data_IF_725892953261
#
_entry.id   IF_725892953261
#
_cell.length_a   1.000
_cell.length_b   1.000
_cell.length_c   1.000
_cell.angle_alpha   90.00
_cell.angle_beta   90.00
_cell.angle_gamma   90.00
#
_symmetry.space_group_name_H-M   'P 1'
#
loop_
_entity.id
_entity.type
_entity.pdbx_description
1 polymer ?
#
# COMPACT_ATOMS: atom_id res chain seq x y z
N UNK A 1 -16.63 11.36 14.14
CA UNK A 1 -17.18 12.10 13.46
C UNK A 1 -15.28 12.41 13.25
N UNK A 2 -14.63 11.77 11.82
CA UNK A 2 -13.45 13.49 11.80
C UNK A 2 -13.76 13.65 10.77
N UNK A 3 -13.68 14.59 10.20
CA UNK A 3 -13.78 14.86 8.41
C UNK A 3 -12.40 15.04 8.04
N UNK A 4 -12.10 14.20 7.11
CA UNK A 4 -10.77 15.23 5.83
C UNK A 4 -11.48 15.52 4.73
N UNK A 5 -11.17 16.82 4.62
CA UNK A 5 -11.45 17.78 3.62
C UNK A 5 -10.09 17.69 2.44
N UNK A 6 -10.33 16.82 1.41
CA UNK A 6 -9.44 16.85 0.19
C UNK A 6 -9.93 17.52 -0.81
N UNK A 7 -9.65 18.88 -1.26
CA UNK A 7 -9.53 19.59 -2.43
C UNK A 7 -8.92 19.18 -3.59
N UNK A 8 -9.72 18.77 -4.62
CA UNK A 8 -9.44 18.52 -6.49
C UNK A 8 -10.32 19.85 -7.14
N UNK A 9 -9.26 19.60 -8.36
CA UNK A 9 -9.30 20.95 -9.42
C UNK A 9 -10.48 20.79 -10.20
N UNK A 10 -11.40 19.79 -9.61
CA UNK A 10 -13.57 20.06 -10.41
C UNK A 10 -13.92 20.03 -9.19
N UNK A 11 -15.10 21.12 -8.88
CA UNK A 11 -15.92 21.73 -8.04
C UNK A 11 -16.42 20.41 -7.62
N UNK A 12 -16.20 19.66 -7.15
CA UNK A 12 -17.10 18.08 -6.80
C UNK A 12 -16.51 17.44 -5.46
N UNK A 13 -17.30 17.98 -4.26
CA UNK A 13 -16.93 17.64 -3.15
C UNK A 13 -17.52 16.10 -3.63
N UNK A 14 -16.39 15.09 -3.65
CA UNK A 14 -16.80 13.31 -3.17
C UNK A 14 -16.75 13.12 -1.96
N UNK A 15 -18.12 12.91 -0.65
CA UNK A 15 -18.39 12.43 0.09
C UNK A 15 -17.94 10.98 -0.02
N UNK A 16 -16.76 10.19 0.12
CA UNK A 16 -17.09 8.66 0.26
C UNK A 16 -17.64 8.52 1.56
N UNK A 17 -18.85 7.91 1.79
CA UNK A 17 -19.69 7.00 2.77
C UNK A 17 -18.96 5.43 2.41
N UNK A 18 -18.22 5.00 3.75
CA UNK A 18 -17.48 4.16 3.35
C UNK A 18 -18.75 3.42 5.28
N UNK A 19 -19.29 2.11 4.82
CA UNK A 19 -20.56 1.42 5.73
C UNK A 19 -20.14 1.76 7.19
N UNK A 20 -20.54 2.93 7.86
CA UNK A 20 -20.70 2.89 9.12
C UNK A 20 -21.21 3.62 9.61
N UNK A 21 -22.40 3.55 10.79
CA UNK A 21 -22.22 4.19 11.60
C UNK A 21 -23.63 4.05 12.34
N UNK A 22 -23.75 2.68 13.46
CA UNK A 22 -24.81 2.96 14.30
C UNK A 22 -24.56 4.24 15.08
N UNK A 23 -26.12 4.37 14.56
CA UNK A 23 -26.57 5.72 15.55
C UNK A 23 -26.39 6.99 14.66
N UNK A 24 -28.00 7.62 14.19
CA UNK A 24 -28.32 8.91 13.36
C UNK A 24 -27.35 10.41 14.26
N UNK A 25 -26.70 10.84 13.06
CA UNK A 25 -27.12 12.27 13.41
C UNK A 25 -26.78 13.13 12.13
N UNK A 26 -28.08 14.25 11.86
CA UNK A 26 -27.67 15.03 10.84
C UNK A 26 -26.88 15.99 11.27
N UNK A 27 -26.00 16.03 9.99
CA UNK A 27 -24.92 16.63 9.27
C UNK A 27 -25.34 17.94 8.43
N UNK A 28 -24.74 19.37 9.01
CA UNK A 28 -25.39 20.09 7.89
C UNK A 28 -23.95 20.58 7.56
N UNK A 29 -23.74 20.72 6.39
CA UNK A 29 -22.67 21.60 5.14
C UNK A 29 -23.25 22.28 5.12
N UNK A 30 -21.87 23.30 5.28
CA UNK A 30 -22.66 24.68 4.98
C UNK A 30 -21.11 25.40 4.70
N UNK A 31 -21.54 26.43 3.59
CA UNK A 31 -20.58 26.79 2.66
C UNK A 31 -19.89 27.98 2.48
N UNK A 32 -18.62 28.33 2.83
CA UNK A 32 -18.18 29.10 3.77
C UNK A 32 -18.03 31.08 3.51
N UNK A 33 -18.75 30.63 1.90
CA UNK A 33 -19.19 32.07 1.30
C UNK A 33 -20.20 32.36 0.19
N UNK A 34 -20.74 31.32 0.37
CA UNK A 34 -22.39 31.12 -0.52
C UNK A 34 -23.41 30.90 0.58
N UNK A 35 -24.94 31.40 0.33
CA UNK A 35 -26.01 31.23 0.98
C UNK A 35 -26.70 30.17 0.80
N UNK A 36 -26.13 29.26 -0.23
CA UNK A 36 -27.02 27.85 -0.65
C UNK A 36 -26.63 26.86 0.39
N UNK A 37 -27.33 26.04 1.54
CA UNK A 37 -27.52 25.27 2.39
C UNK A 37 -28.31 23.58 1.54
N UNK A 38 -27.06 23.09 0.63
CA UNK A 38 -27.72 21.87 0.41
C UNK A 38 -27.88 20.95 1.08
N UNK A 39 -28.88 20.23 2.03
CA UNK A 39 -28.98 19.19 3.24
C UNK A 39 -28.89 17.56 2.38
N UNK A 40 -28.34 16.68 2.20
CA UNK A 40 -27.77 15.75 2.50
C UNK A 40 -28.53 14.70 3.43
N UNK A 41 -28.96 13.51 3.25
CA UNK A 41 -29.89 12.78 4.18
C UNK A 41 -28.52 11.49 4.10
N UNK A 42 -28.46 10.73 4.86
CA UNK A 42 -27.62 9.56 4.70
C UNK A 42 -28.11 8.36 5.75
N UNK A 43 -28.83 7.30 5.26
CA UNK A 43 -29.39 6.38 5.45
C UNK A 43 -28.48 5.49 6.03
N UNK A 44 -28.23 5.04 7.14
CA UNK A 44 -27.77 3.78 7.65
C UNK A 44 -28.35 2.78 7.75
N UNK A 45 -27.80 1.55 7.15
CA UNK A 45 -29.22 0.25 7.26
C UNK A 45 -28.76 -0.26 8.49
N UNK A 46 -29.28 -1.13 9.52
CA UNK A 46 -29.21 -1.88 10.20
C UNK A 46 -28.57 -3.45 9.37
N UNK A 47 -28.70 -3.07 8.12
CA UNK A 47 -28.29 -4.46 7.51
C UNK A 47 -26.57 -4.84 7.16
N UNK A 48 -26.23 -6.00 7.47
CA UNK A 48 -24.85 -6.47 6.71
C UNK A 48 -24.38 -5.55 6.22
N UNK A 49 -23.05 -4.98 6.16
CA UNK A 49 -22.21 -3.69 5.08
C UNK A 49 -22.17 -5.30 3.56
N UNK A 50 -22.75 -4.82 2.36
CA UNK A 50 -22.53 -5.66 1.88
C UNK A 50 -20.72 -6.02 1.30
N UNK A 51 -20.39 -7.30 1.44
CA UNK A 51 -19.33 -7.42 0.95
C UNK A 51 -18.39 -6.96 -0.20
N UNK A 52 -17.28 -6.08 0.32
CA UNK A 52 -16.47 -5.22 -1.40
C UNK A 52 -16.24 -6.36 -2.54
N UNK A 53 -16.34 -6.32 -3.45
CA UNK A 53 -16.41 -7.81 -4.54
C UNK A 53 -14.42 -7.21 -5.09
N UNK A 54 -13.23 -6.83 -3.67
CA UNK A 54 -12.03 -6.80 -3.79
C UNK A 54 -11.50 -8.41 -4.00
N UNK A 55 -10.82 -8.87 -4.74
CA UNK A 55 -9.87 -9.58 -4.75
C UNK A 55 -8.09 -9.35 -4.50
N UNK A 56 -7.45 -9.95 -4.11
CA UNK A 56 -5.81 -9.90 -3.93
C UNK A 56 -5.88 -11.30 -4.02
N UNK A 57 -4.35 -10.89 -5.09
CA UNK A 57 -3.55 -12.52 -5.63
C UNK A 57 -2.73 -12.51 -4.76
N UNK A 58 -2.06 -13.83 -4.65
CA UNK A 58 -1.03 -13.87 -3.89
C UNK A 58 -0.26 -14.95 -4.73
N UNK A 59 1.31 -15.33 -4.96
CA UNK A 59 1.86 -16.68 -5.30
C UNK A 59 1.58 -17.34 -4.41
N UNK A 60 1.47 -18.82 -4.41
CA UNK A 60 2.11 -19.91 -4.34
C UNK A 60 3.80 -20.17 -3.34
N UNK A 61 3.87 -20.02 -1.79
CA UNK A 61 5.24 -19.85 -1.28
C UNK A 61 5.56 -18.66 -1.19
N UNK A 62 5.26 -17.53 -1.62
CA UNK A 62 5.54 -16.13 -1.25
C UNK A 62 5.03 -15.25 0.13
N UNK A 63 5.50 -15.08 0.72
CA UNK A 63 5.49 -14.06 1.82
C UNK A 63 4.30 -12.97 1.08
N UNK A 64 3.09 -12.38 2.17
CA UNK A 64 2.40 -11.38 1.39
C UNK A 64 1.87 -10.98 2.11
N UNK A 65 0.68 -9.84 2.52
CA UNK A 65 -0.65 -9.90 3.16
C UNK A 65 -2.01 -8.86 2.60
N UNK A 66 -2.44 -8.43 3.66
CA UNK A 66 -3.76 -8.19 2.98
C UNK A 66 -4.18 -6.60 3.52
N UNK A 67 -4.01 -5.66 3.12
CA UNK A 67 -4.56 -3.82 3.71
C UNK A 67 -5.88 -4.12 4.33
N UNK A 68 -6.35 -3.51 5.15
CA UNK A 68 -7.36 -3.17 6.03
C UNK A 68 -8.34 -2.10 5.13
N UNK A 69 -7.56 -1.44 4.73
CA UNK A 69 -7.69 -0.42 3.73
C UNK A 69 -9.16 0.51 4.49
N UNK A 70 -8.76 0.96 5.74
CA UNK A 70 -9.57 2.05 6.18
C UNK A 70 -8.80 2.86 6.72
N UNK A 71 -7.72 3.53 5.62
CA UNK A 71 -7.03 4.46 6.00
C UNK A 71 -7.54 5.56 6.93
N UNK A 72 -8.70 5.83 6.71
CA UNK A 72 -9.15 7.02 7.53
C UNK A 72 -9.36 7.27 9.13
N UNK A 73 -9.55 5.50 9.44
CA UNK A 73 -9.31 5.21 10.65
C UNK A 73 -7.79 5.60 11.24
N UNK A 74 -7.19 5.03 10.63
CA UNK A 74 -5.16 4.53 10.84
C UNK A 74 -5.48 6.04 11.18
N UNK A 75 -5.39 7.27 10.19
CA UNK A 75 -5.18 8.21 10.39
C UNK A 75 -5.75 9.41 11.81
N UNK A 76 -6.60 8.67 12.38
CA UNK A 76 -7.30 9.55 13.62
C UNK A 76 -6.31 9.07 14.68
N UNK A 77 -5.92 10.01 15.72
CA UNK A 77 -5.45 9.85 17.00
C UNK A 77 -6.81 9.37 18.05
N UNK A 78 -7.16 8.43 17.82
CA UNK A 78 -8.07 7.80 18.35
C UNK A 78 -7.42 6.31 18.88
N UNK A 79 -8.03 5.83 19.78
CA UNK A 79 -7.63 4.37 20.41
C UNK A 79 -8.06 3.21 19.89
N UNK A 80 -7.70 2.68 18.96
CA UNK A 80 -8.21 1.54 17.85
C UNK A 80 -7.89 -0.02 18.19
N UNK A 81 -8.31 -1.09 18.06
CA UNK A 81 -8.09 -2.49 18.14
C UNK A 81 -8.22 -2.89 16.81
N UNK A 82 -7.05 -3.55 15.79
CA UNK A 82 -7.52 -4.26 14.99
C UNK A 82 -7.82 -5.56 15.10
N UNK A 83 -8.25 -6.35 14.38
CA UNK A 83 -8.47 -7.97 14.42
C UNK A 83 -9.00 -8.36 12.91
N UNK A 84 -8.25 -9.21 12.70
CA UNK A 84 -8.71 -10.36 10.69
C UNK A 84 -9.84 -11.49 11.87
N UNK A 85 -10.41 -11.95 10.71
CA UNK A 85 -11.54 -13.29 10.67
C UNK A 85 -10.92 -13.49 9.15
N UNK A 86 -10.94 -14.81 9.20
CA UNK A 86 -10.65 -15.63 7.89
C UNK A 86 -11.80 -16.81 7.79
N UNK A 87 -13.10 -16.71 6.90
CA UNK A 87 -14.10 -17.58 7.11
C UNK A 87 -14.75 -17.21 8.47
N UNK A 88 -14.87 -16.05 8.73
CA UNK A 88 -15.63 -16.02 9.77
C UNK A 88 -14.81 -16.37 11.13
N UNK A 89 -13.92 -17.13 11.01
CA UNK A 89 -12.48 -17.75 12.06
C UNK A 89 -11.77 -16.79 12.75
N UNK A 90 -11.09 -16.03 14.17
CA UNK A 90 -10.05 -15.54 13.83
C UNK A 90 -8.90 -15.75 13.46
N UNK A 91 -8.11 -15.15 12.60
CA UNK A 91 -7.09 -15.19 12.49
C UNK A 91 -5.73 -15.26 13.47
N UNK A 92 -5.11 -16.84 14.08
CA UNK A 92 -4.10 -16.66 14.94
C UNK A 92 -2.89 -16.10 14.65
N UNK A 93 -2.42 -15.20 15.17
CA UNK A 93 -1.30 -13.98 15.40
C UNK A 93 0.15 -14.81 16.01
N UNK A 94 0.75 -14.67 14.84
CA UNK A 94 2.01 -15.15 15.45
C UNK A 94 3.01 -13.83 15.13
N UNK A 95 3.53 -13.68 16.33
CA UNK A 95 4.45 -12.35 16.23
C UNK A 95 5.54 -12.84 14.78
N UNK A 96 6.26 -13.89 14.72
CA UNK A 96 7.44 -14.13 14.14
C UNK A 96 7.13 -14.22 12.53
N UNK A 97 5.77 -14.37 12.38
CA UNK A 97 5.45 -15.22 10.75
C UNK A 97 4.17 -14.78 10.11
N UNK A 98 2.88 -14.39 11.69
CA UNK A 98 1.54 -13.95 11.22
C UNK A 98 0.98 -12.69 11.84
N UNK A 99 1.69 -11.52 11.58
CA UNK A 99 1.06 -10.11 12.68
C UNK A 99 0.39 -9.13 11.80
N UNK A 100 -0.18 -8.05 12.55
CA UNK A 100 -1.03 -6.67 12.05
C UNK A 100 0.13 -5.76 12.38
N UNK A 101 0.06 -5.15 11.53
CA UNK A 101 0.85 -3.60 11.28
C UNK A 101 -0.05 -2.83 12.10
N UNK A 102 0.99 -1.80 12.46
CA UNK A 102 -0.15 -0.54 13.40
C UNK A 102 -0.78 0.26 12.04
N UNK A 103 -0.83 0.08 10.67
CA UNK A 103 -1.78 0.54 10.02
C UNK A 103 -2.53 -0.98 9.60
N UNK A 104 -2.60 -1.33 9.92
CA UNK A 104 -3.75 -2.31 9.81
C UNK A 104 -3.76 -3.53 8.99
N UNK A 105 -2.37 -3.50 8.28
CA UNK A 105 -2.12 -4.70 6.85
C UNK A 105 -2.07 -6.06 7.90
N UNK A 106 -2.57 -7.27 7.65
CA UNK A 106 -2.00 -8.71 8.49
C UNK A 106 -1.08 -8.86 7.52
N UNK A 107 0.09 -9.28 7.72
CA UNK A 107 1.01 -10.11 6.76
C UNK A 107 1.06 -11.55 7.47
N UNK A 108 0.98 -12.41 6.15
CA UNK A 108 1.42 -13.67 6.26
C UNK A 108 2.49 -14.30 5.97
N UNK A 109 2.59 -15.70 6.64
CA UNK A 109 3.90 -16.11 5.38
C UNK A 109 3.78 -16.49 4.61
N UNK A 110 4.64 -17.64 3.72
CA UNK A 110 4.39 -18.15 2.77
C UNK A 110 3.12 -18.74 3.09
N UNK A 111 2.52 -18.06 1.58
CA UNK A 111 0.68 -18.58 1.38
C UNK A 111 0.60 -19.52 0.87
N UNK A 112 -0.34 -20.66 1.57
CA UNK A 112 -0.43 -21.77 0.69
C UNK A 112 -2.20 -21.78 -0.36
N UNK A 113 -2.50 -22.83 -0.64
CA UNK A 113 -3.76 -22.86 -1.48
C UNK A 113 -4.65 -22.74 -0.15
N UNK A 114 -4.30 -23.37 1.33
CA UNK A 114 -5.19 -23.55 2.30
C UNK A 114 -5.55 -22.41 2.90
N UNK A 115 -4.70 -21.24 2.59
CA UNK A 115 -4.56 -19.59 3.29
C UNK A 115 -5.62 -18.92 2.13
N UNK A 116 -6.23 -19.42 0.83
CA UNK A 116 -7.04 -19.26 0.51
C UNK A 116 -8.21 -18.67 0.90
N UNK A 117 -9.58 -17.53 0.70
CA UNK A 117 -10.15 -17.47 1.88
C UNK A 117 -10.83 -16.19 2.19
N UNK A 118 -11.66 -15.90 2.84
CA UNK A 118 -12.53 -14.45 2.75
C UNK A 118 -11.72 -13.93 3.78
N UNK A 119 -10.88 -12.42 4.10
CA UNK A 119 -10.60 -12.33 4.92
C UNK A 119 -11.23 -11.27 5.72
N UNK A 120 -11.47 -10.50 6.77
CA UNK A 120 -12.27 -8.83 7.24
C UNK A 120 -11.35 -9.04 8.37
N UNK A 121 -11.42 -7.43 7.78
CA UNK A 121 -10.60 -6.78 8.53
C UNK A 121 -11.75 -5.93 9.82
N UNK A 122 -11.54 -6.15 11.09
CA UNK A 122 -12.17 -4.97 12.17
C UNK A 122 -11.62 -4.79 12.43
N UNK A 123 -12.25 -3.16 12.38
CA UNK A 123 -11.61 -2.03 13.32
C UNK A 123 -12.74 -1.99 14.47
N UNK A 124 -12.06 -1.66 16.24
CA UNK A 124 -13.54 -1.52 17.45
C UNK A 124 -12.55 -0.03 17.72
N UNK A 125 -13.19 1.15 17.57
CA UNK A 125 -12.65 2.21 17.62
C UNK A 125 -13.32 2.86 19.19
N UNK A 126 -12.64 3.61 19.69
CA UNK A 126 -13.06 4.44 21.11
C UNK A 126 -13.29 6.06 21.07
N UNK A 127 -13.94 6.20 20.66
CA UNK A 127 -14.50 7.88 20.25
C UNK A 127 -15.24 8.87 21.21
N UNK A 128 -15.30 9.56 22.03
CA UNK A 128 -15.69 10.54 23.28
C UNK A 128 -16.50 9.12 23.89
N UNK A 129 -15.97 8.35 24.87
CA UNK A 129 -16.34 7.18 25.40
C UNK A 129 -17.54 6.17 24.61
N UNK A 130 -17.44 6.32 23.97
CA UNK A 130 -18.50 5.60 22.91
C UNK A 130 -17.68 4.36 21.97
N UNK A 131 -18.26 3.12 21.77
CA UNK A 131 -16.93 2.11 20.81
C UNK A 131 -17.92 2.36 19.60
N UNK A 132 -16.93 2.32 18.69
CA UNK A 132 -17.58 1.79 17.39
C UNK A 132 -17.37 0.89 16.51
N UNK A 133 -17.37 -0.13 15.94
CA UNK A 133 -16.63 -1.45 15.25
C UNK A 133 -17.30 -0.89 13.22
N UNK A 134 -16.06 -0.86 12.78
CA UNK A 134 -16.17 -1.03 11.30
C UNK A 134 -15.44 -2.03 10.53
N UNK A 135 -15.78 -2.58 9.85
CA UNK A 135 -15.15 -4.07 8.85
C UNK A 135 -15.48 -3.66 7.51
N UNK A 136 -14.35 -5.00 6.68
CA UNK A 136 -13.96 -4.60 5.25
C UNK A 136 -13.76 -5.86 5.36
N UNK A 137 -14.04 -6.93 3.95
CA UNK A 137 -13.73 -8.12 3.59
C UNK A 137 -12.76 -8.16 2.10
N UNK A 138 -12.14 -8.82 2.36
CA UNK A 138 -11.12 -8.84 1.20
C UNK A 138 -11.37 -10.40 0.56
N UNK A 139 -11.23 -10.91 -0.86
CA UNK A 139 -10.96 -12.23 -0.61
C UNK A 139 -9.68 -12.70 -1.52
N UNK A 140 -8.98 -13.16 -0.64
CA UNK A 140 -7.85 -13.59 -0.80
C UNK A 140 -7.90 -15.04 -1.75
N UNK A 141 -6.94 -14.84 -3.44
CA UNK A 141 -6.89 -15.73 -3.99
C UNK A 141 -5.24 -16.55 -4.23
N UNK A 142 -5.27 -17.81 -4.21
CA UNK A 142 -3.62 -18.02 -3.74
C UNK A 142 -3.56 -18.76 -5.59
N UNK A 143 -2.32 -18.17 -6.28
CA UNK A 143 -2.31 -18.86 -7.55
C UNK A 143 -1.24 -19.89 -7.56
N UNK A 144 -1.76 -21.27 -7.97
CA UNK A 144 -0.36 -21.78 -8.40
C UNK A 144 0.00 -21.45 -9.84
N UNK A 145 1.13 -20.42 -10.05
CA UNK A 145 1.76 -19.81 -11.09
C UNK A 145 2.89 -20.37 -10.26
N UNK A 146 3.60 -21.37 -11.67
CA UNK A 146 5.10 -21.44 -11.58
C UNK A 146 5.79 -19.93 -10.85
N UNK A 147 6.85 -19.95 -10.21
CA UNK A 147 7.21 -19.08 -9.82
C UNK A 147 7.73 -17.86 -10.66
N UNK A 148 7.47 -17.13 -11.40
CA UNK A 148 8.01 -15.81 -12.24
C UNK A 148 9.01 -16.26 -12.32
N UNK A 149 10.00 -16.79 -12.91
CA UNK A 149 11.49 -16.57 -12.69
C UNK A 149 11.70 -15.55 -13.34
N UNK A 150 11.65 -14.07 -11.96
CA UNK A 150 12.01 -12.88 -12.56
C UNK A 150 13.78 -13.41 -12.87
N UNK A 151 14.15 -12.71 -13.79
CA UNK A 151 15.80 -13.07 -14.85
C UNK A 151 16.70 -12.03 -13.28
N UNK A 152 17.41 -13.11 -13.20
CA UNK A 152 18.49 -11.89 -12.13
C UNK A 152 18.68 -10.99 -12.50
N UNK A 153 19.07 -9.71 -11.68
CA UNK A 153 19.19 -8.46 -11.96
C UNK A 153 20.93 -8.95 -12.83
N UNK A 154 20.85 -8.18 -14.48
CA UNK A 154 22.06 -8.38 -14.71
C UNK A 154 22.99 -6.85 -15.16
N UNK A 155 23.94 -7.07 -14.76
CA UNK A 155 25.54 -5.43 -15.66
C UNK A 155 25.30 -6.00 -17.14
N UNK A 156 24.85 -5.98 -18.15
CA UNK A 156 25.00 -5.62 -19.59
C UNK A 156 26.31 -5.11 -19.76
N UNK A 157 25.85 -3.90 -19.02
CA UNK A 157 27.48 -2.76 -19.79
C UNK A 157 28.21 -1.94 -17.85
N UNK A 158 29.27 -2.08 -17.59
CA UNK A 158 30.44 -2.66 -17.82
C UNK A 158 30.51 -3.98 -17.08
N UNK A 159 30.40 -5.44 -17.65
CA UNK A 159 30.53 -6.94 -17.35
C UNK A 159 32.13 -7.36 -16.99
N UNK A 160 33.01 -6.50 -17.74
CA UNK A 160 34.08 -7.39 -17.15
C UNK A 160 34.84 -6.22 -18.52
N UNK A 161 34.77 -5.39 -18.91
CA UNK A 161 35.31 -4.42 -20.19
C UNK A 161 36.36 -3.23 -19.38
N UNK A 162 37.63 -3.48 -19.65
CA UNK A 162 38.75 -2.88 -19.78
C UNK A 162 38.59 -1.37 -20.64
N UNK A 163 38.66 -0.07 -20.01
CA UNK A 163 38.56 0.80 -21.03
C UNK A 163 40.08 1.46 -20.73
N UNK A 164 40.69 1.39 -22.07
CA UNK A 164 42.46 2.17 -21.90
C UNK A 164 42.19 3.82 -22.31
N UNK A 165 42.27 4.73 -21.74
CA UNK A 165 41.93 6.42 -21.91
C UNK A 165 43.29 6.69 -21.74
N UNK A 166 43.56 7.79 -22.78
CA UNK A 166 44.83 8.21 -23.18
C UNK A 166 44.92 9.45 -21.48
N UNK A 167 45.79 9.80 -21.61
CA UNK A 167 46.19 11.33 -20.59
C UNK A 167 45.40 12.37 -21.58
N UNK A 168 44.60 13.24 -20.75
CA UNK A 168 43.64 14.89 -21.34
C UNK A 168 42.82 13.98 -22.12
N UNK A 169 42.69 13.09 -22.62
CA UNK A 169 41.16 12.37 -23.16
C UNK A 169 40.03 12.50 -22.28
N UNK A 170 38.54 12.87 -22.55
CA UNK A 170 37.60 12.58 -21.85
C UNK A 170 37.37 11.26 -22.61
N UNK A 171 36.81 10.49 -21.43
CA UNK A 171 36.25 8.90 -21.27
C UNK A 171 34.72 9.09 -20.96
N UNK A 172 33.82 8.18 -21.68
CA UNK A 172 32.41 8.09 -21.11
C UNK A 172 32.20 6.79 -21.13
N UNK A 173 32.12 6.01 -20.03
CA UNK A 173 31.26 4.65 -19.53
C UNK A 173 29.47 5.06 -19.58
N UNK A 174 29.38 4.04 -19.97
CA UNK A 174 27.65 3.60 -19.92
C UNK A 174 27.43 2.27 -18.86
N UNK A 175 26.53 2.83 -18.23
CA UNK A 175 26.01 1.53 -16.98
C UNK A 175 24.78 1.09 -18.09
N UNK A 176 24.67 -0.37 -18.20
CA UNK A 176 23.29 -0.85 -18.51
C UNK A 176 22.59 -1.98 -18.06
N UNK A 177 21.80 -2.05 -17.46
CA UNK A 177 21.46 -3.02 -16.45
C UNK A 177 20.33 -3.16 -16.74
N UNK A 178 19.66 -5.02 -17.03
CA UNK A 178 18.82 -5.79 -17.61
C UNK A 178 18.20 -6.01 -16.29
N UNK A 179 16.96 -4.89 -15.94
CA UNK A 179 16.06 -5.46 -14.61
C UNK A 179 14.92 -6.21 -14.65
N UNK A 180 14.66 -7.20 -15.83
CA UNK A 180 13.58 -8.23 -15.87
C UNK A 180 12.12 -7.15 -15.91
N UNK A 181 11.03 -8.24 -15.73
CA UNK A 181 9.88 -7.72 -15.68
C UNK A 181 10.34 -6.74 -14.12
N UNK A 182 10.90 -6.47 -13.76
CA UNK A 182 10.56 -6.10 -11.78
C UNK A 182 10.74 -4.81 -11.91
N UNK A 183 9.25 -4.06 -11.88
CA UNK A 183 8.79 -2.24 -11.52
C UNK A 183 9.22 -2.31 -10.04
N UNK A 184 10.36 -2.64 -9.57
CA UNK A 184 10.65 -2.57 -7.81
C UNK A 184 11.52 -1.55 -8.01
N UNK A 185 10.34 -0.09 -6.90
CA UNK A 185 11.20 1.27 -6.73
C UNK A 185 11.98 1.03 -6.01
N UNK A 186 12.73 0.00 -5.68
CA UNK A 186 13.91 -0.34 -5.05
C UNK A 186 15.20 -0.41 -5.49
N UNK A 187 15.07 -0.85 -7.29
CA UNK A 187 16.11 -1.20 -7.78
C UNK A 187 17.05 0.34 -7.76
N UNK A 188 17.87 1.03 -7.44
CA UNK A 188 18.84 2.17 -7.52
C UNK A 188 20.16 1.17 -8.38
N UNK A 189 20.08 2.03 -9.75
CA UNK A 189 21.39 2.28 -10.36
C UNK A 189 22.70 3.29 -10.01
N UNK A 190 23.77 3.14 -9.77
CA UNK A 190 24.87 4.20 -9.69
C UNK A 190 26.25 3.82 -10.04
N UNK A 191 27.26 4.65 -9.82
CA UNK A 191 28.82 4.27 -10.17
C UNK A 191 29.30 4.85 -8.96
N UNK A 192 30.36 3.85 -8.32
CA UNK A 192 31.21 3.78 -7.19
C UNK A 192 33.11 4.39 -7.83
N UNK A 193 33.66 4.52 -7.34
CA UNK A 193 35.05 4.65 -7.55
C UNK A 193 35.89 4.05 -5.99
N UNK A 194 36.52 3.21 -6.15
CA UNK A 194 37.12 2.31 -5.03
C UNK A 194 35.97 2.27 -3.83
N UNK A 195 34.98 2.10 -4.09
CA UNK A 195 33.25 1.67 -2.80
C UNK A 195 33.28 3.39 -2.65
N UNK A 196 33.57 4.03 -3.16
CA UNK A 196 32.92 5.88 -2.71
C UNK A 196 32.40 6.28 -3.90
N UNK A 197 31.12 6.64 -3.33
CA UNK A 197 30.09 7.06 -4.29
C UNK A 197 30.66 8.46 -5.34
N UNK A 198 30.27 8.44 -6.59
CA UNK A 198 30.97 9.36 -7.56
C UNK A 198 30.13 10.75 -7.09
N UNK A 199 29.45 11.51 -6.46
CA UNK A 199 28.76 12.23 -6.03
C UNK A 199 29.61 13.15 -4.93
N UNK A 200 30.93 12.38 -4.96
CA UNK A 200 31.95 13.46 -3.73
C UNK A 200 33.03 13.72 -4.94
N UNK A 201 33.16 13.75 -5.75
CA UNK A 201 33.79 13.78 -6.92
C UNK A 201 33.03 14.62 -8.12
N UNK A 202 34.02 16.16 -7.88
CA UNK A 202 34.05 17.14 -8.71
C UNK A 202 33.60 17.57 -10.15
N UNK A 203 34.83 17.06 -10.56
CA UNK A 203 35.23 16.31 -12.11
C UNK A 203 34.27 15.62 -12.54
N UNK A 204 33.42 14.64 -12.20
CA UNK A 204 32.90 13.62 -12.62
C UNK A 204 30.99 14.12 -12.73
N UNK A 205 30.55 13.84 -14.13
CA UNK A 205 29.54 14.45 -14.37
C UNK A 205 28.51 13.26 -14.79
N UNK A 206 27.84 12.62 -14.34
CA UNK A 206 26.47 11.66 -14.77
C UNK A 206 25.51 12.53 -15.31
N UNK A 207 24.55 11.48 -16.30
CA UNK A 207 23.62 11.38 -16.92
C UNK A 207 22.61 10.40 -17.51
N UNK A 208 21.22 10.64 -17.05
CA UNK A 208 20.45 9.82 -16.95
C UNK A 208 19.61 9.93 -18.49
N UNK A 209 19.12 8.61 -19.28
CA UNK A 209 18.80 8.77 -20.34
C UNK A 209 17.62 7.31 -19.86
N UNK A 210 16.48 7.88 -19.79
CA UNK A 210 15.29 6.72 -19.72
C UNK A 210 15.32 6.06 -21.56
#
# INVERSE_FOLDING_TARGET
>A
MHESLYKNHTNTLKTRFHCILLNVSHFPCREKTGSSKRRFSVLVSSADCPDSNEEILITEGVRGGLPCKQTEIFSLNVTRRVRWMKDSNLVQLDEESTYVGEDGFLRLPAVTDRDAGKYTCIINVIMNGTSYTAARSIQLTVRNEPPEVFPELQVVKPLQDVFLVQVGERAELQCLVYTGFSEDPEILMYWTINGIYISDYEELNETWHL
#
